data_IF_786283532890
#
_entry.id   IF_786283532890
#
_cell.length_a   1.000
_cell.length_b   1.000
_cell.length_c   1.000
_cell.angle_alpha   90.00
_cell.angle_beta   90.00
_cell.angle_gamma   90.00
#
_symmetry.space_group_name_H-M   'P 1'
#
loop_
_entity.id
_entity.type
_entity.pdbx_description
1 polymer ?
#
# COMPACT_ATOMS: atom_id res chain seq x y z
N UNK A 1 -20.30 58.52 -5.24
CA UNK A 1 -21.58 58.13 -4.31
C UNK A 1 -20.84 56.67 -4.06
N UNK A 2 -20.67 56.41 -2.83
CA UNK A 2 -20.32 54.84 -2.61
C UNK A 2 -21.20 53.43 -2.61
N UNK A 3 -20.24 52.61 -3.65
CA UNK A 3 -21.50 51.39 -3.99
C UNK A 3 -20.26 50.57 -3.86
N UNK A 4 -20.74 48.81 -3.25
CA UNK A 4 -20.23 47.94 -3.80
C UNK A 4 -21.01 46.87 -4.11
N UNK A 5 -19.77 46.13 -4.87
CA UNK A 5 -20.01 45.16 -5.85
C UNK A 5 -19.40 43.64 -5.66
N UNK A 6 -20.29 42.49 -6.02
CA UNK A 6 -19.51 41.34 -5.71
C UNK A 6 -19.57 40.36 -6.79
N UNK A 7 -18.19 40.06 -7.42
CA UNK A 7 -17.76 39.67 -8.90
C UNK A 7 -16.85 38.49 -8.41
N UNK A 8 -17.28 37.26 -9.52
CA UNK A 8 -17.16 36.11 -9.10
C UNK A 8 -15.79 36.31 -10.66
N UNK A 9 -14.76 35.46 -10.07
CA UNK A 9 -13.44 35.30 -10.14
C UNK A 9 -12.65 34.30 -10.23
N UNK A 10 -12.77 33.22 -11.69
CA UNK A 10 -12.39 32.54 -12.18
C UNK A 10 -10.80 32.55 -12.26
N UNK A 11 -10.49 31.33 -11.95
CA UNK A 11 -8.50 31.20 -12.43
C UNK A 11 -7.65 31.50 -11.35
N UNK A 12 -7.87 31.77 -9.86
CA UNK A 12 -7.47 31.58 -9.04
C UNK A 12 -7.03 30.31 -8.14
N UNK A 13 -5.80 30.28 -8.07
CA UNK A 13 -5.50 28.80 -7.91
C UNK A 13 -4.21 28.70 -5.80
N UNK A 14 -4.07 29.48 -6.03
CA UNK A 14 -3.39 29.74 -4.77
C UNK A 14 -3.80 31.21 -3.89
N UNK A 15 -3.29 31.57 -2.42
CA UNK A 15 -3.15 32.35 -1.29
C UNK A 15 -2.57 33.79 -2.49
N UNK A 16 -1.41 33.61 -3.47
CA UNK A 16 -0.90 34.72 -4.04
C UNK A 16 -1.77 35.37 -5.47
N UNK A 17 -2.29 34.61 -5.63
CA UNK A 17 -3.63 34.89 -6.52
C UNK A 17 -4.26 35.53 -5.99
N UNK A 18 -4.62 35.59 -5.09
CA UNK A 18 -5.60 36.67 -4.65
C UNK A 18 -4.85 37.30 -3.81
N UNK A 19 -3.81 38.12 -2.96
CA UNK A 19 -3.01 38.94 -2.95
C UNK A 19 -2.70 40.06 -4.13
N UNK A 20 -2.39 39.35 -4.98
CA UNK A 20 -2.09 40.14 -6.58
C UNK A 20 -3.40 40.75 -6.78
N UNK A 21 -4.42 40.56 -6.91
CA UNK A 21 -5.28 40.82 -7.13
C UNK A 21 -6.33 42.08 -6.03
N UNK A 22 -5.86 41.86 -4.90
CA UNK A 22 -6.24 42.59 -4.03
C UNK A 22 -5.23 44.39 -4.35
N UNK A 23 -4.23 44.04 -4.04
CA UNK A 23 -2.78 44.73 -4.78
C UNK A 23 -3.16 45.51 -5.51
N UNK A 24 -3.75 45.02 -6.58
CA UNK A 24 -3.92 45.80 -7.94
C UNK A 24 -5.26 46.37 -8.15
N UNK A 25 -6.05 45.70 -7.20
CA UNK A 25 -7.32 46.89 -7.39
C UNK A 25 -6.91 47.76 -6.47
N UNK A 26 -6.46 47.30 -5.15
CA UNK A 26 -6.38 48.60 -4.10
C UNK A 26 -5.04 49.62 -4.64
N UNK A 27 -4.55 49.70 -5.78
CA UNK A 27 -3.93 51.00 -6.43
C UNK A 27 -4.72 51.43 -7.26
N UNK A 28 -6.19 51.47 -7.81
CA UNK A 28 -6.75 52.27 -8.33
C UNK A 28 -7.20 53.34 -8.07
N UNK A 29 -7.49 54.41 -8.36
CA UNK A 29 -8.26 55.90 -7.99
C UNK A 29 -9.76 55.35 -8.10
N UNK A 30 -9.89 55.40 -6.64
CA UNK A 30 -11.92 55.43 -6.55
C UNK A 30 -11.80 54.03 -5.80
N UNK A 31 -11.29 53.17 -5.48
CA UNK A 31 -11.43 52.51 -5.01
C UNK A 31 -11.18 52.58 -3.32
N UNK A 32 -12.11 52.06 -2.39
CA UNK A 32 -11.79 52.45 -0.85
C UNK A 32 -11.60 50.93 -0.29
N UNK A 33 -12.12 49.51 -0.46
CA UNK A 33 -11.87 48.48 -0.14
C UNK A 33 -11.79 47.24 -1.48
N UNK A 34 -10.86 46.79 -0.97
CA UNK A 34 -11.08 45.06 -1.29
C UNK A 34 -10.74 44.34 -0.54
N UNK A 35 -11.90 42.73 -0.96
CA UNK A 35 -11.46 41.40 -0.31
C UNK A 35 -12.04 40.56 -1.51
N UNK A 36 -10.89 39.40 -1.53
CA UNK A 36 -11.21 38.58 -2.03
C UNK A 36 -11.10 36.99 -1.63
N UNK A 37 -12.21 36.66 -1.29
CA UNK A 37 -11.99 35.50 -1.20
C UNK A 37 -11.89 33.80 -2.12
N UNK A 38 -10.46 33.11 -1.56
CA UNK A 38 -10.41 31.77 -2.37
C UNK A 38 -11.18 31.00 -2.43
N UNK A 39 -11.84 30.95 -1.66
CA UNK A 39 -13.01 29.77 -1.32
C UNK A 39 -14.19 29.60 -1.97
N UNK A 40 -14.58 30.93 -1.72
CA UNK A 40 -15.90 31.34 -2.68
C UNK A 40 -15.84 32.12 -4.00
N UNK A 41 -14.79 31.93 -4.64
CA UNK A 41 -14.30 32.38 -5.91
C UNK A 41 -14.48 33.92 -6.26
N UNK A 42 -14.72 34.48 -5.29
CA UNK A 42 -15.28 36.27 -5.50
C UNK A 42 -14.24 37.36 -4.89
N UNK A 43 -15.07 38.69 -5.46
CA UNK A 43 -13.94 39.46 -4.68
C UNK A 43 -15.31 40.72 -4.13
N UNK A 44 -14.95 41.26 -3.04
CA UNK A 44 -16.19 42.27 -2.78
C UNK A 44 -15.30 43.64 -2.65
N UNK A 45 -15.89 44.26 -3.54
CA UNK A 45 -14.78 45.57 -3.59
C UNK A 45 -16.32 46.99 -3.48
N UNK A 46 -15.74 47.69 -2.40
CA UNK A 46 -16.45 48.77 -2.33
C UNK A 46 -15.31 49.91 -3.01
N UNK A 47 -16.18 51.00 -3.88
CA UNK A 47 -15.78 51.71 -4.52
C UNK A 47 -16.77 52.90 -4.98
N UNK A 48 -16.30 54.10 -5.31
CA UNK A 48 -17.10 55.68 -5.53
C UNK A 48 -17.26 55.36 -7.25
N UNK A 49 -18.38 55.29 -7.18
CA UNK A 49 -19.04 55.21 -9.13
C UNK A 49 -18.78 56.51 -9.69
N UNK A 50 -18.44 57.21 -8.75
CA UNK A 50 -18.11 58.90 -9.68
C UNK A 50 -16.83 58.81 -10.15
N UNK A 51 -15.63 57.59 -9.68
CA UNK A 51 -14.60 57.90 -10.11
C UNK A 51 -13.81 56.93 -10.97
N UNK A 52 -14.84 55.57 -10.44
CA UNK A 52 -14.53 54.40 -11.08
C UNK A 52 -15.55 53.27 -11.66
N UNK A 53 -15.49 52.85 -12.75
CA UNK A 53 -16.83 52.36 -13.14
C UNK A 53 -17.08 50.36 -12.66
N UNK A 54 -17.68 50.24 -12.40
CA UNK A 54 -17.73 48.40 -12.43
C UNK A 54 -16.76 47.86 -13.89
N UNK A 55 -17.03 48.14 -15.23
CA UNK A 55 -16.49 48.00 -16.12
C UNK A 55 -14.74 47.48 -15.80
N UNK A 56 -14.20 48.94 -15.83
CA UNK A 56 -13.24 49.44 -15.63
C UNK A 56 -12.33 48.28 -14.33
N UNK A 57 -12.99 47.98 -13.32
CA UNK A 57 -12.64 46.88 -12.04
C UNK A 57 -12.78 45.63 -12.52
N UNK A 58 -13.76 45.22 -14.17
CA UNK A 58 -13.44 43.66 -14.29
C UNK A 58 -12.69 43.61 -15.44
N UNK A 59 -12.18 45.37 -15.82
CA UNK A 59 -11.26 44.92 -17.50
C UNK A 59 -10.05 44.85 -16.80
N UNK A 60 -9.50 45.59 -15.22
CA UNK A 60 -8.34 45.19 -14.71
C UNK A 60 -8.25 43.52 -14.10
N UNK A 61 -8.99 42.84 -14.00
CA UNK A 61 -9.15 41.69 -13.42
C UNK A 61 -8.64 40.71 -14.72
N UNK A 62 -9.15 40.66 -15.62
CA UNK A 62 -9.03 40.49 -17.45
C UNK A 62 -7.77 40.60 -17.34
N UNK A 63 -7.31 42.01 -17.28
CA UNK A 63 -6.10 42.07 -17.52
C UNK A 63 -4.85 41.04 -16.63
N UNK A 64 -5.33 41.26 -15.60
CA UNK A 64 -4.30 39.89 -14.46
C UNK A 64 -4.31 38.84 -14.96
N UNK A 65 -5.05 38.29 -16.21
CA UNK A 65 -5.56 37.04 -16.91
C UNK A 65 -6.59 35.83 -15.89
N UNK A 66 -6.93 36.94 -15.28
CA UNK A 66 -8.58 35.72 -14.33
C UNK A 66 -9.92 35.65 -15.20
N UNK A 67 -10.63 35.18 -15.00
CA UNK A 67 -11.68 35.60 -15.60
C UNK A 67 -12.98 36.08 -14.40
N UNK A 68 -13.68 37.09 -15.22
CA UNK A 68 -15.08 37.61 -14.13
C UNK A 68 -16.16 37.16 -14.86
N UNK A 69 -17.13 36.77 -13.55
CA UNK A 69 -18.47 36.18 -13.93
C UNK A 69 -19.16 37.21 -13.28
N UNK A 70 -19.96 37.92 -14.54
CA UNK A 70 -20.83 38.69 -14.06
C UNK A 70 -21.96 38.22 -13.82
N UNK A 71 -22.41 38.16 -12.22
CA UNK A 71 -23.70 38.00 -12.25
C UNK A 71 -24.67 39.46 -11.73
N UNK A 72 -25.21 39.04 -12.88
CA UNK A 72 -26.49 40.35 -13.05
C UNK A 72 -27.34 40.01 -12.03
N UNK A 73 -28.26 40.89 -10.96
CA UNK A 73 -28.83 40.02 -9.69
C UNK A 73 -30.34 39.56 -10.40
N UNK A 74 -30.65 39.45 -11.37
CA UNK A 74 -31.91 38.18 -11.49
C UNK A 74 -31.11 37.02 -12.37
N UNK A 75 -31.48 36.06 -11.81
CA UNK A 75 -32.01 34.52 -11.89
C UNK A 75 -31.72 33.72 -10.62
N UNK A 76 -32.51 32.97 -9.63
CA UNK A 76 -31.91 31.97 -8.88
C UNK A 76 -32.21 30.92 -9.35
N UNK A 77 -30.39 29.98 -9.86
CA UNK A 77 -30.46 28.90 -10.44
C UNK A 77 -29.95 28.20 -9.09
N UNK A 78 -31.19 27.14 -8.92
CA UNK A 78 -31.21 26.12 -8.18
C UNK A 78 -31.29 25.07 -8.78
N UNK A 79 -30.28 24.13 -8.71
CA UNK A 79 -29.86 22.57 -8.91
C UNK A 79 -28.74 22.82 -9.58
N UNK A 80 -27.95 22.49 -8.75
CA UNK A 80 -27.10 21.35 -8.64
C UNK A 80 -25.79 20.71 -7.91
N UNK A 81 -25.51 21.85 -6.92
CA UNK A 81 -24.36 21.81 -6.35
C UNK A 81 -24.48 20.91 -5.57
N UNK A 82 -25.16 19.80 -5.17
CA UNK A 82 -25.27 18.78 -3.93
C UNK A 82 -24.47 17.63 -4.89
N UNK A 83 -25.40 17.47 -5.34
CA UNK A 83 -24.55 16.09 -6.60
C UNK A 83 -23.56 16.48 -7.35
N UNK A 84 -23.04 17.67 -7.67
CA UNK A 84 -21.51 17.98 -7.87
C UNK A 84 -20.47 17.61 -6.53
N UNK A 85 -20.67 18.29 -5.56
CA UNK A 85 -20.21 18.06 -4.84
C UNK A 85 -19.56 16.41 -4.59
N UNK A 86 -21.01 15.72 -4.87
CA UNK A 86 -20.89 14.26 -3.92
C UNK A 86 -20.22 13.34 -5.07
N UNK A 87 -20.57 13.87 -6.64
CA UNK A 87 -19.63 13.26 -7.31
C UNK A 87 -18.33 13.36 -7.07
N UNK A 88 -18.10 14.76 -7.36
CA UNK A 88 -16.39 15.27 -7.27
C UNK A 88 -15.35 14.82 -6.18
N UNK A 89 -16.38 14.66 -4.79
CA UNK A 89 -15.45 13.97 -3.90
C UNK A 89 -15.70 12.62 -3.43
N UNK A 90 -16.36 11.69 -4.08
CA UNK A 90 -16.74 10.01 -3.93
C UNK A 90 -16.03 9.54 -5.27
N UNK A 91 -16.00 9.95 -6.58
CA UNK A 91 -15.19 9.61 -7.45
C UNK A 91 -13.64 9.63 -7.73
N UNK A 92 -12.74 10.00 -6.73
CA UNK A 92 -11.22 9.79 -6.18
C UNK A 92 -11.34 9.11 -5.30
N UNK A 93 -12.44 8.51 -4.31
CA UNK A 93 -12.33 7.31 -3.33
C UNK A 93 -12.88 6.01 -3.64
N UNK A 94 -13.54 6.29 -4.97
CA UNK A 94 -13.78 5.14 -5.76
C UNK A 94 -12.05 4.84 -6.54
N UNK A 95 -11.59 5.51 -6.53
CA UNK A 95 -10.40 5.27 -7.22
C UNK A 95 -9.44 4.82 -6.42
N UNK A 96 -8.92 5.19 -4.82
CA UNK A 96 -8.87 4.61 -4.03
C UNK A 96 -9.11 2.92 -3.32
N UNK A 97 -10.29 2.67 -3.54
CA UNK A 97 -10.83 1.43 -3.16
C UNK A 97 -10.46 0.70 -4.38
N UNK A 98 -10.81 0.95 -5.28
CA UNK A 98 -10.10 0.09 -6.38
C UNK A 98 -8.70 -0.31 -6.88
N UNK A 99 -7.93 0.97 -6.65
CA UNK A 99 -6.84 0.79 -6.42
C UNK A 99 -6.42 -0.49 -5.29
N UNK A 100 -6.73 0.03 -3.86
CA UNK A 100 -6.38 -1.02 -2.50
C UNK A 100 -7.08 -2.21 -3.21
N UNK A 101 -8.41 -2.55 -3.77
CA UNK A 101 -8.62 -3.62 -4.45
C UNK A 101 -7.98 -4.54 -5.31
N UNK A 102 -6.90 -3.62 -6.10
CA UNK A 102 -6.49 -4.29 -7.41
C UNK A 102 -5.38 -5.13 -6.52
N UNK A 103 -4.69 -3.57 -5.48
CA UNK A 103 -3.42 -4.39 -5.16
C UNK A 103 -3.27 -5.83 -4.26
N UNK A 104 -4.89 -5.75 -3.29
CA UNK A 104 -4.68 -6.99 -2.79
C UNK A 104 -4.95 -8.27 -3.84
N UNK A 105 -5.77 -8.06 -4.70
CA UNK A 105 -6.38 -9.14 -5.85
C UNK A 105 -4.56 -9.39 -6.41
N UNK A 106 -4.25 -8.24 -6.97
CA UNK A 106 -2.53 -8.33 -7.77
C UNK A 106 -1.67 -9.31 -6.79
N UNK A 107 -1.56 -9.04 -5.24
CA UNK A 107 -0.65 -10.14 -4.45
C UNK A 107 -1.13 -11.58 -4.53
N UNK A 108 -2.48 -12.08 -4.34
CA UNK A 108 -2.89 -13.15 -4.62
C UNK A 108 -2.57 -13.63 -5.71
N UNK A 109 -3.29 -13.53 -6.90
CA UNK A 109 -2.77 -13.44 -7.99
C UNK A 109 -1.58 -13.58 -8.66
N UNK A 110 -0.32 -12.77 -8.33
CA UNK A 110 0.66 -12.94 -8.54
C UNK A 110 1.46 -14.22 -7.59
N UNK A 111 1.15 -14.58 -6.38
CA UNK A 111 1.18 -15.14 -5.49
C UNK A 111 1.38 -16.69 -6.27
N UNK A 112 -0.07 -17.03 -6.74
CA UNK A 112 -0.20 -18.15 -7.46
C UNK A 112 0.40 -18.25 -8.79
N UNK A 113 0.63 -17.20 -9.57
CA UNK A 113 1.71 -17.31 -10.68
C UNK A 113 3.03 -17.30 -10.21
N UNK A 114 3.57 -17.33 -9.86
CA UNK A 114 5.05 -16.73 -9.14
C UNK A 114 5.27 -18.28 -7.99
N UNK A 115 3.94 -18.67 -7.72
CA UNK A 115 4.75 -20.34 -6.91
C UNK A 115 5.60 -21.47 -7.54
N UNK A 116 5.41 -21.48 -8.93
CA UNK A 116 6.37 -22.78 -9.76
C UNK A 116 7.66 -22.11 -9.73
N UNK A 117 7.56 -20.57 -10.08
CA UNK A 117 8.77 -19.91 -10.08
C UNK A 117 9.95 -19.31 -8.54
N UNK A 118 8.86 -19.25 -7.78
CA UNK A 118 9.19 -19.52 -6.19
C UNK A 118 9.71 -20.64 -5.88
N UNK A 119 9.51 -21.62 -6.47
CA UNK A 119 9.86 -23.47 -6.12
C UNK A 119 11.14 -23.33 -6.93
N UNK A 120 11.35 -22.66 -8.04
CA UNK A 120 12.96 -22.89 -8.43
C UNK A 120 14.65 -22.56 -7.62
N UNK A 121 15.38 -23.35 -7.02
CA UNK A 121 16.14 -23.00 -6.42
C UNK A 121 17.22 -21.98 -6.80
N UNK A 122 17.32 -21.83 -8.13
CA UNK A 122 17.70 -19.87 -8.96
C UNK A 122 17.33 -18.71 -8.54
N UNK A 123 15.85 -18.95 -8.57
CA UNK A 123 15.23 -17.49 -8.38
C UNK A 123 15.57 -16.95 -7.53
N UNK A 124 15.82 -16.67 -6.51
CA UNK A 124 16.26 -16.41 -5.43
C UNK A 124 17.95 -15.64 -5.41
N UNK A 125 18.79 -16.22 -5.73
CA UNK A 125 19.93 -15.97 -6.21
C UNK A 125 19.88 -14.63 -7.58
N UNK A 126 18.97 -14.81 -8.49
CA UNK A 126 18.58 -14.36 -9.89
C UNK A 126 17.95 -13.28 -9.20
N UNK A 127 16.88 -12.61 -7.98
CA UNK A 127 16.63 -11.83 -7.80
C UNK A 127 17.66 -10.40 -7.21
N UNK A 128 18.38 -11.41 -6.50
CA UNK A 128 19.50 -10.73 -6.23
C UNK A 128 20.97 -9.74 -7.09
N UNK A 129 20.72 -10.88 -8.01
CA UNK A 129 21.54 -10.80 -9.35
C UNK A 129 20.77 -9.70 -10.00
N UNK A 130 19.68 -9.85 -10.14
CA UNK A 130 19.40 -8.77 -11.01
C UNK A 130 19.33 -6.99 -10.39
N UNK A 131 19.06 -6.87 -8.85
CA UNK A 131 19.02 -5.80 -8.09
C UNK A 131 20.30 -5.23 -8.53
N UNK A 132 21.70 -6.11 -8.01
CA UNK A 132 22.53 -5.62 -8.37
C UNK A 132 23.53 -5.09 -9.61
N UNK A 133 22.61 -5.96 -10.93
CA UNK A 133 22.50 -5.78 -11.78
C UNK A 133 21.84 -3.61 -11.96
N UNK A 134 20.56 -3.83 -11.72
CA UNK A 134 20.61 -2.48 -11.61
C UNK A 134 21.19 -1.56 -10.54
N UNK A 135 21.57 -1.95 -9.56
CA UNK A 135 22.68 -0.78 -8.91
C UNK A 135 23.70 -0.51 -9.93
N UNK A 136 24.79 -1.36 -9.98
CA UNK A 136 25.60 -1.31 -11.57
C UNK A 136 24.87 -0.46 -12.50
N UNK A 137 24.27 -0.75 -13.09
CA UNK A 137 23.99 0.43 -14.42
C UNK A 137 23.30 1.86 -13.74
N UNK A 138 22.85 1.92 -12.43
CA UNK A 138 22.40 3.17 -11.95
C UNK A 138 23.85 3.86 -11.64
N UNK A 139 24.65 3.14 -11.20
CA UNK A 139 26.60 4.06 -11.24
C UNK A 139 27.08 4.00 -11.76
N UNK A 140 26.70 3.42 -13.35
CA UNK A 140 27.57 3.88 -14.04
C UNK A 140 26.96 4.85 -15.09
N UNK A 141 25.67 4.89 -14.85
CA UNK A 141 24.85 5.95 -15.37
C UNK A 141 25.00 7.05 -14.71
N UNK A 142 25.20 7.47 -13.20
CA UNK A 142 25.89 8.46 -12.06
C UNK A 142 26.94 8.89 -12.51
N UNK A 143 28.01 8.01 -12.80
CA UNK A 143 29.31 8.37 -13.22
C UNK A 143 29.46 8.81 -14.28
N UNK A 144 29.04 8.20 -15.39
CA UNK A 144 28.67 8.89 -16.94
C UNK A 144 28.03 10.63 -16.89
N UNK A 145 27.00 10.58 -16.57
CA UNK A 145 26.57 11.63 -16.00
C UNK A 145 27.03 12.95 -15.51
N UNK A 146 27.92 12.83 -14.69
CA UNK A 146 29.27 13.92 -14.28
C UNK A 146 30.35 13.41 -14.83
N UNK A 147 30.88 12.93 -16.13
CA UNK A 147 31.60 13.01 -16.12
C UNK A 147 32.96 12.02 -15.90
N UNK A 148 32.78 11.45 -14.58
CA UNK A 148 33.59 10.61 -13.65
C UNK A 148 33.53 9.44 -13.59
N UNK A 149 33.50 8.78 -15.00
CA UNK A 149 33.97 7.51 -15.51
C UNK A 149 35.42 6.93 -15.58
N UNK A 150 36.52 7.58 -15.25
CA UNK A 150 37.83 7.61 -14.73
C UNK A 150 37.76 7.00 -13.08
N UNK A 151 38.83 6.24 -13.42
CA UNK A 151 39.63 5.40 -11.78
C UNK A 151 39.42 6.39 -10.66
N UNK A 152 39.95 7.51 -11.01
CA UNK A 152 40.03 8.90 -10.32
C UNK A 152 38.43 9.43 -9.86
N UNK A 153 37.61 9.44 -10.64
CA UNK A 153 36.02 9.74 -10.73
C UNK A 153 35.30 8.67 -9.41
N UNK A 154 35.92 7.73 -10.00
CA UNK A 154 35.23 6.49 -8.95
C UNK A 154 35.75 6.49 -7.30
N UNK A 155 37.22 6.61 -7.20
CA UNK A 155 37.38 7.06 -6.01
C UNK A 155 36.69 8.16 -5.04
N UNK A 156 37.21 9.32 -5.99
CA UNK A 156 35.95 10.46 -5.28
C UNK A 156 34.94 10.55 -4.79
N UNK A 157 34.16 9.29 -5.80
CA UNK A 157 32.86 9.15 -5.24
C UNK A 157 32.55 7.75 -4.51
N UNK A 158 33.23 7.63 -3.71
CA UNK A 158 33.55 5.99 -3.22
C UNK A 158 32.00 5.73 -2.42
N UNK A 159 32.08 6.64 -1.22
CA UNK A 159 31.17 7.07 -0.68
C UNK A 159 29.70 6.92 -1.30
N UNK A 160 29.55 7.34 -2.15
CA UNK A 160 27.92 7.16 -2.87
C UNK A 160 28.15 5.36 -3.52
N UNK A 161 28.73 4.89 -4.14
CA UNK A 161 28.85 3.81 -4.29
C UNK A 161 29.17 2.30 -3.22
N UNK A 162 30.03 2.77 -2.34
CA UNK A 162 29.86 1.73 -1.28
C UNK A 162 28.21 2.30 -0.41
N UNK A 163 27.59 3.51 -0.57
CA UNK A 163 26.26 3.38 0.29
C UNK A 163 25.59 2.86 -0.59
N UNK A 164 25.66 2.90 -1.86
CA UNK A 164 24.44 2.25 -2.45
C UNK A 164 24.50 0.63 -3.16
N UNK A 165 25.90 -0.08 -3.18
CA UNK A 165 26.10 -1.02 -3.07
C UNK A 165 25.54 -2.16 -1.83
N UNK A 166 26.52 -1.37 -0.56
CA UNK A 166 26.34 -1.66 1.09
C UNK A 166 25.15 -2.03 1.30
N UNK A 167 23.69 -0.66 0.94
CA UNK A 167 22.52 -0.80 1.35
C UNK A 167 22.08 -1.84 0.45
N UNK A 168 22.11 -2.24 -0.83
CA UNK A 168 21.88 -3.45 -1.69
C UNK A 168 22.26 -4.65 -0.88
N UNK A 169 23.00 -5.16 -0.73
CA UNK A 169 23.67 -6.32 -0.20
C UNK A 169 23.06 -5.96 1.39
N UNK A 170 22.99 -5.54 2.07
CA UNK A 170 22.63 -5.44 3.24
C UNK A 170 21.16 -6.18 3.36
N UNK A 171 20.06 -4.91 2.20
CA UNK A 171 18.99 -5.21 2.59
C UNK A 171 18.20 -7.07 2.18
N UNK A 172 19.23 -7.25 0.81
CA UNK A 172 19.36 -8.67 0.67
C UNK A 172 19.70 -9.87 1.52
N UNK A 173 20.68 -9.63 2.51
CA UNK A 173 20.66 -10.19 3.31
C UNK A 173 20.25 -10.14 4.85
N UNK A 174 19.55 -9.01 5.32
CA UNK A 174 18.47 -8.67 6.15
C UNK A 174 17.54 -9.67 5.38
N UNK A 175 16.93 -9.54 4.36
CA UNK A 175 15.59 -10.25 3.79
C UNK A 175 15.69 -12.00 3.78
N UNK A 176 17.15 -12.24 3.30
CA UNK A 176 17.35 -13.58 3.88
C UNK A 176 17.62 -14.40 4.82
N UNK A 177 18.29 -13.91 5.97
CA UNK A 177 18.76 -14.29 6.80
C UNK A 177 17.73 -13.89 8.20
N UNK A 178 16.85 -12.67 8.00
CA UNK A 178 15.98 -12.34 9.05
C UNK A 178 14.34 -12.69 8.69
N UNK A 179 13.87 -11.99 7.29
CA UNK A 179 13.08 -12.31 7.36
C UNK A 179 12.29 -13.52 6.83
N UNK A 180 12.66 -14.39 6.13
CA UNK A 180 12.41 -15.56 5.86
C UNK A 180 12.24 -17.01 6.61
N UNK A 181 13.48 -16.55 7.50
CA UNK A 181 13.13 -17.55 8.92
C UNK A 181 11.94 -17.02 9.88
N UNK A 182 11.75 -15.93 9.71
CA UNK A 182 10.91 -15.46 10.60
C UNK A 182 9.30 -15.83 9.93
N UNK A 183 9.43 -15.45 8.24
CA UNK A 183 7.81 -15.69 7.99
C UNK A 183 7.75 -17.28 8.06
N UNK A 184 8.66 -18.03 7.76
CA UNK A 184 8.64 -19.89 7.58
C UNK A 184 8.03 -20.29 9.03
N UNK A 185 7.95 -19.22 10.51
CA UNK A 185 7.84 -19.84 11.37
C UNK A 185 6.33 -18.80 11.43
N UNK A 186 5.74 -18.24 11.16
CA UNK A 186 4.43 -18.04 11.18
C UNK A 186 3.52 -18.48 11.17
N UNK A 187 2.88 -19.14 11.83
CA UNK A 187 1.61 -19.99 11.89
C UNK A 187 0.55 -19.16 11.03
N UNK A 188 -0.26 -19.85 9.18
CA UNK A 188 -1.33 -19.16 8.85
C UNK A 188 -2.09 -18.78 9.83
N UNK A 189 -2.47 -17.70 9.43
CA UNK A 189 -3.73 -17.37 10.37
C UNK A 189 -5.10 -18.02 10.25
N UNK A 190 -4.78 -19.83 10.92
CA UNK A 190 -6.11 -20.16 10.30
C UNK A 190 -7.76 -19.27 10.78
N UNK A 191 -7.83 -18.91 9.64
CA UNK A 191 -9.33 -18.14 9.27
C UNK A 191 -10.22 -19.50 9.13
N UNK A 192 -10.53 -20.72 10.37
CA UNK A 192 -11.61 -20.97 10.94
C UNK A 192 -12.72 -20.31 10.40
N UNK A 193 -13.02 -19.49 9.67
CA UNK A 193 -14.17 -19.17 10.21
C UNK A 193 -15.33 -20.13 9.41
N UNK A 194 -15.76 -20.69 10.19
CA UNK A 194 -16.72 -21.83 9.70
C UNK A 194 -17.71 -20.71 9.40
N UNK A 195 -18.63 -21.37 8.26
CA UNK A 195 -19.86 -20.50 7.89
C UNK A 195 -20.26 -20.47 9.07
N UNK A 196 -21.23 -19.36 9.52
CA UNK A 196 -22.24 -19.19 10.43
C UNK A 196 -23.05 -19.76 9.57
N UNK A 197 -23.44 -21.04 9.71
CA UNK A 197 -24.93 -21.77 9.51
C UNK A 197 -25.30 -20.97 10.84
N UNK A 198 -25.72 -19.90 11.13
CA UNK A 198 -26.84 -19.52 11.97
C UNK A 198 -28.49 -20.54 11.87
N UNK A 199 -27.93 -21.09 12.82
CA UNK A 199 -29.58 -22.12 12.66
C UNK A 199 -30.35 -21.26 13.90
N UNK A 200 -31.04 -20.41 13.10
CA UNK A 200 -32.27 -19.59 13.98
C UNK A 200 -33.54 -20.53 13.34
N UNK A 201 -33.33 -21.40 14.24
CA UNK A 201 -34.98 -21.92 14.46
C UNK A 201 -35.22 -23.11 15.56
N UNK A 202 -35.64 -21.85 16.80
CA UNK A 202 -36.76 -22.03 17.45
C UNK A 202 -36.76 -22.63 18.98
N UNK A 203 -36.23 -21.82 19.71
CA UNK A 203 -36.88 -21.69 21.19
C UNK A 203 -38.22 -22.85 21.63
N UNK A 204 -37.91 -23.85 22.62
CA UNK A 204 -39.02 -23.62 23.41
C UNK A 204 -37.97 -24.68 25.00
N UNK A 205 -38.10 -24.00 25.36
CA UNK A 205 -38.17 -24.86 27.81
C UNK A 205 -37.24 -25.72 28.07
N UNK A 206 -37.03 -24.98 29.09
CA UNK A 206 -37.06 -25.38 30.71
C UNK A 206 -36.65 -26.68 30.77
N UNK A 207 -35.54 -27.38 31.26
CA UNK A 207 -35.78 -28.01 32.97
C UNK A 207 -34.22 -28.29 33.40
N UNK A 208 -34.65 -27.70 34.67
CA UNK A 208 -32.91 -27.88 35.44
C UNK A 208 -32.70 -29.78 35.60
N UNK A 209 -31.62 -30.68 35.03
CA UNK A 209 -31.56 -31.41 36.14
C UNK A 209 -29.81 -31.65 35.77
N UNK A 210 -29.17 -32.14 37.09
CA UNK A 210 -28.18 -32.50 37.49
C UNK A 210 -27.39 -33.95 36.73
N UNK A 211 -25.95 -33.74 36.64
CA UNK A 211 -25.54 -34.65 35.79
C UNK A 211 -24.09 -34.60 35.69
N UNK A 212 -23.75 -35.56 36.19
CA UNK A 212 -21.50 -35.52 36.30
C UNK A 212 -21.31 -35.46 34.57
N UNK A 213 -20.39 -34.76 34.08
CA UNK A 213 -19.74 -34.65 32.82
C UNK A 213 -18.28 -35.60 33.24
N UNK A 214 -18.26 -36.53 33.15
CA UNK A 214 -17.09 -37.89 32.87
C UNK A 214 -16.17 -36.95 31.95
N UNK A 215 -14.75 -36.30 32.56
CA UNK A 215 -13.70 -35.75 31.53
C UNK A 215 -13.34 -37.10 30.93
N UNK A 216 -13.21 -37.47 29.63
CA UNK A 216 -13.14 -38.48 28.77
C UNK A 216 -11.55 -37.07 28.06
N UNK A 217 -10.37 -37.14 28.49
CA UNK A 217 -9.20 -36.70 28.02
C UNK A 217 -9.47 -37.83 26.87
N UNK A 218 -9.45 -37.20 25.64
CA UNK A 218 -9.05 -37.82 24.29
C UNK A 218 -7.70 -37.18 24.47
N UNK A 219 -6.54 -38.31 24.71
CA UNK A 219 -5.51 -37.55 25.06
C UNK A 219 -4.85 -38.00 23.29
N UNK A 220 -4.71 -36.81 22.48
CA UNK A 220 -4.07 -36.50 21.17
C UNK A 220 -2.65 -36.96 21.19
N UNK A 221 -2.10 -37.58 20.97
CA UNK A 221 -1.06 -38.39 21.09
C UNK A 221 -0.18 -37.21 20.24
N UNK A 222 0.49 -35.97 20.12
CA UNK A 222 0.57 -35.32 19.14
C UNK A 222 2.56 -35.83 18.75
N UNK A 223 2.94 -36.18 17.85
CA UNK A 223 4.15 -36.98 17.62
C UNK A 223 5.12 -35.80 16.75
N UNK A 224 6.52 -35.76 17.14
CA UNK A 224 6.93 -34.50 16.67
C UNK A 224 8.39 -35.28 16.05
N UNK A 225 8.67 -34.99 14.39
CA UNK A 225 9.76 -35.58 13.66
C UNK A 225 10.38 -34.24 13.29
N UNK A 226 11.65 -34.50 13.14
CA UNK A 226 12.92 -34.01 12.67
C UNK A 226 13.51 -33.97 11.38
N UNK A 227 12.99 -33.09 10.22
CA UNK A 227 13.69 -33.21 9.04
C UNK A 227 14.73 -32.08 8.91
N UNK A 228 16.04 -32.91 8.34
CA UNK A 228 16.52 -31.91 7.41
C UNK A 228 16.39 -31.94 5.62
N UNK A 229 16.10 -30.84 5.48
CA UNK A 229 15.51 -30.65 4.12
C UNK A 229 17.07 -29.76 3.15
N UNK A 230 17.65 -30.15 2.06
CA UNK A 230 18.53 -29.59 1.34
C UNK A 230 18.14 -28.52 0.35
N UNK A 231 17.60 -27.33 1.18
CA UNK A 231 17.55 -26.40 0.61
C UNK A 231 18.25 -25.59 0.24
N UNK A 232 18.50 -24.44 -1.10
CA UNK A 232 19.27 -23.65 -1.38
C UNK A 232 19.64 -22.60 -0.38
N UNK A 233 18.34 -22.26 0.24
CA UNK A 233 18.74 -20.95 1.14
C UNK A 233 17.58 -20.94 1.92
N UNK A 234 17.29 -20.20 3.13
CA UNK A 234 16.40 -19.84 4.15
C UNK A 234 15.26 -19.29 3.23
N UNK A 235 15.54 -18.78 2.59
CA UNK A 235 14.25 -18.16 1.89
C UNK A 235 13.36 -19.24 1.14
N UNK A 236 13.38 -20.31 1.02
CA UNK A 236 12.66 -21.57 0.65
C UNK A 236 11.81 -22.26 1.78
N UNK A 237 12.60 -21.98 2.94
CA UNK A 237 11.91 -22.36 4.25
C UNK A 237 10.19 -22.22 4.71
N UNK A 238 9.83 -20.68 4.35
CA UNK A 238 8.45 -20.65 4.09
C UNK A 238 7.60 -21.35 3.13
N UNK A 239 8.55 -21.90 2.41
CA UNK A 239 7.82 -22.17 0.95
C UNK A 239 7.27 -24.00 1.24
N UNK A 240 8.70 -24.20 1.95
CA UNK A 240 8.23 -25.80 2.35
C UNK A 240 7.54 -25.90 3.46
N UNK A 241 7.18 -25.39 4.62
CA UNK A 241 6.75 -25.43 5.68
C UNK A 241 5.48 -24.75 5.52
N UNK A 242 4.84 -23.86 4.10
CA UNK A 242 3.36 -24.01 3.71
C UNK A 242 3.22 -25.23 2.84
N UNK A 243 3.97 -25.90 2.68
CA UNK A 243 3.20 -27.00 2.16
C UNK A 243 3.20 -28.36 2.93
N UNK A 244 4.15 -28.21 4.10
CA UNK A 244 4.32 -29.56 4.96
C UNK A 244 2.58 -29.16 5.98
N UNK A 245 2.75 -28.06 6.49
CA UNK A 245 0.98 -27.11 6.51
C UNK A 245 -0.19 -27.62 6.11
N UNK A 246 0.08 -28.17 5.15
CA UNK A 246 -1.23 -28.39 4.37
C UNK A 246 -1.80 -29.63 4.68
N UNK A 247 -1.11 -30.61 5.20
CA UNK A 247 -1.34 -32.05 5.11
C UNK A 247 -2.11 -32.33 6.53
N UNK A 248 -2.93 -32.60 6.00
CA UNK A 248 -4.29 -33.14 7.02
C UNK A 248 -3.37 -33.99 8.27
N UNK A 249 -3.74 -32.94 9.62
CA UNK A 249 -3.15 -33.67 10.60
C UNK A 249 -2.20 -33.28 10.81
N UNK A 250 -1.26 -31.97 10.68
CA UNK A 250 -0.11 -31.71 11.02
C UNK A 250 -0.34 -30.41 11.58
N UNK A 251 -0.12 -30.40 12.88
CA UNK A 251 -0.40 -29.43 13.83
C UNK A 251 0.48 -27.88 13.55
N UNK A 252 2.13 -28.13 13.68
CA UNK A 252 2.73 -27.03 13.86
C UNK A 252 4.00 -27.64 13.11
N UNK A 253 4.39 -26.65 12.02
CA UNK A 253 5.94 -26.98 11.47
C UNK A 253 6.94 -25.38 11.85
N UNK A 254 7.98 -25.87 12.80
CA UNK A 254 9.09 -24.73 13.17
C UNK A 254 10.51 -24.95 12.26
N UNK A 255 10.63 -23.87 11.91
CA UNK A 255 11.99 -24.13 10.47
C UNK A 255 13.40 -23.40 11.91
N UNK A 256 14.31 -24.06 12.22
CA UNK A 256 15.35 -24.17 12.75
C UNK A 256 16.62 -23.95 11.33
N UNK A 257 17.53 -22.75 11.55
CA UNK A 257 18.79 -22.95 10.70
C UNK A 257 19.80 -23.73 11.28
N UNK A 258 20.68 -24.46 10.68
CA UNK A 258 20.61 -24.93 8.82
C UNK A 258 19.63 -25.78 8.62
N UNK A 259 18.52 -25.33 7.73
CA UNK A 259 17.51 -26.51 7.25
C UNK A 259 16.73 -27.37 7.73
N UNK A 260 16.41 -27.18 9.05
CA UNK A 260 15.95 -28.11 10.09
C UNK A 260 14.51 -27.82 9.99
N UNK A 261 13.62 -29.14 9.95
CA UNK A 261 12.25 -28.47 10.19
C UNK A 261 12.05 -29.57 11.14
N UNK A 262 10.97 -28.82 12.23
CA UNK A 262 10.27 -29.81 13.28
C UNK A 262 8.72 -29.88 13.26
N UNK A 263 8.45 -30.63 12.46
CA UNK A 263 7.37 -30.91 12.04
C UNK A 263 5.92 -31.64 13.02
N UNK A 264 5.21 -31.26 13.85
CA UNK A 264 4.12 -31.90 14.80
C UNK A 264 3.42 -32.66 14.13
N UNK A 265 3.14 -33.31 14.10
CA UNK A 265 1.46 -34.00 13.79
C UNK A 265 0.74 -35.43 14.67
N UNK A 266 -0.10 -35.24 14.01
CA UNK A 266 -1.49 -36.37 14.98
C UNK A 266 -1.41 -37.41 13.81
N UNK A 267 -0.63 -38.59 14.83
CA UNK A 267 -0.28 -39.65 14.00
C UNK A 267 -1.40 -40.92 13.67
N UNK A 268 -2.68 -40.42 14.05
CA UNK A 268 -3.53 -41.17 13.74
C UNK A 268 -4.05 -40.38 12.37
N UNK A 269 -4.05 -39.49 12.29
CA UNK A 269 -4.56 -38.55 10.88
C UNK A 269 -3.52 -38.73 9.54
N UNK A 270 -2.31 -38.97 9.96
CA UNK A 270 -0.59 -38.31 8.98
C UNK A 270 0.44 -39.25 9.78
N UNK A 271 0.67 -40.06 9.01
CA UNK A 271 2.03 -41.06 9.19
C UNK A 271 3.72 -39.70 8.45
N UNK A 272 4.74 -40.51 8.90
CA UNK A 272 6.25 -40.00 8.22
C UNK A 272 6.74 -40.12 7.28
N UNK A 273 5.88 -41.35 6.59
CA UNK A 273 5.99 -41.49 5.14
C UNK A 273 5.54 -41.05 4.34
N UNK A 274 4.17 -40.84 4.94
CA UNK A 274 2.90 -39.54 3.87
C UNK A 274 4.08 -38.14 4.09
N UNK A 275 4.32 -37.45 4.85
CA UNK A 275 5.05 -36.32 5.36
C UNK A 275 6.34 -36.44 4.13
N UNK A 276 7.15 -37.17 3.96
CA UNK A 276 8.61 -37.72 3.56
C UNK A 276 8.06 -37.69 2.09
N UNK A 277 6.84 -38.19 1.47
CA UNK A 277 6.46 -37.92 0.20
C UNK A 277 5.78 -37.38 -1.06
N UNK A 278 5.99 -36.34 0.27
CA UNK A 278 4.94 -34.82 -0.73
C UNK A 278 6.07 -34.08 -1.88
N UNK A 279 5.51 -33.85 -3.12
CA UNK A 279 5.57 -33.27 -4.25
C UNK A 279 7.22 -32.65 -3.76
N UNK A 280 7.09 -31.66 -3.30
CA UNK A 280 8.09 -30.37 -2.55
C UNK A 280 9.64 -31.39 -2.31
N UNK A 281 9.19 -32.14 -1.51
CA UNK A 281 10.50 -33.20 -1.59
C UNK A 281 11.37 -34.09 -2.70
N UNK A 282 10.72 -34.12 -3.63
CA UNK A 282 11.27 -34.34 -4.85
C UNK A 282 12.24 -33.36 -5.21
N UNK A 283 11.62 -32.28 -5.39
CA UNK A 283 12.74 -31.32 -5.77
C UNK A 283 13.71 -30.41 -4.55
N UNK A 284 13.39 -30.81 -3.46
CA UNK A 284 14.20 -30.69 -2.18
C UNK A 284 14.26 -31.68 -1.32
N UNK A 285 15.35 -32.81 -1.57
CA UNK A 285 15.33 -33.58 -0.96
C UNK A 285 15.39 -33.99 0.67
N UNK A 286 14.68 -34.25 1.41
CA UNK A 286 14.45 -34.23 3.26
C UNK A 286 15.13 -35.82 4.00
N UNK A 287 15.35 -35.85 4.59
CA UNK A 287 15.82 -36.48 5.78
C UNK A 287 15.51 -36.68 6.89
N UNK A 288 14.86 -37.76 7.54
CA UNK A 288 14.33 -37.69 8.76
C UNK A 288 15.95 -38.19 9.65
N UNK A 289 16.59 -36.67 10.61
CA UNK A 289 17.46 -36.73 11.74
C UNK A 289 17.24 -36.99 12.98
#
# INVERSE_FOLDING_TARGET
MKSEINIGIKGMHCKSCVQKIEERLSELEGIEKVSVNLEKENAKIAFDSEKISKKKIEEEINSLGYTVETTDPKTPSKKNTLRQGLVYGLLPHIGCIAFIAASILGITFATELFKPLLLNPLFFPLMVGLSLCFATLSSIFYLNNNGLLSWNGIKRKKGYLVLMYGSTIAVSLIMMFIVFPITANIEPINANITPITANLNNTNKSNVATGAITLNETKTSIETIRLMVNIPCSGHASLISGEIKKIAGVNSVKYSIPNYFDVSFDPIKTSKEAILDLEVFKSYPAKLV
#
